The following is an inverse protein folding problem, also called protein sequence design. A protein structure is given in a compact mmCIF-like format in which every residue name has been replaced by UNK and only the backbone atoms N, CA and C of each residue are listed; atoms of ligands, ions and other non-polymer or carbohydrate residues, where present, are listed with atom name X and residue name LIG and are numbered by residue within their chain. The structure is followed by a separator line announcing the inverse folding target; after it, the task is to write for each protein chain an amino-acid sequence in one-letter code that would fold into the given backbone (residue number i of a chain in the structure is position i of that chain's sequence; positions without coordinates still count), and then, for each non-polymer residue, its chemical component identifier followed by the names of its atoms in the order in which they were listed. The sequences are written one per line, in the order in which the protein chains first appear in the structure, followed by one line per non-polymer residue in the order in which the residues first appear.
data_IF_937697463979
#
_entry.id   IF_937697463979
#
_cell.length_a   1.000
_cell.length_b   1.000
_cell.length_c   1.000
_cell.angle_alpha   90.00
_cell.angle_beta   90.00
_cell.angle_gamma   90.00
#
_symmetry.space_group_name_H-M   'P 1'
#
loop_
_entity.id
_entity.type
_entity.pdbx_description
1 polymer ?
#
# COMPACT_ATOMS: atom_id res chain seq x y z
N UNK A 1 1.69 8.05 8.76
CA UNK A 1 2.80 7.23 8.08
C UNK A 1 2.33 7.71 6.23
N UNK A 2 2.96 8.12 5.60
CA UNK A 2 2.90 8.52 4.17
C UNK A 2 2.81 7.37 2.86
N UNK A 3 2.11 7.33 2.16
CA UNK A 3 1.70 6.36 1.17
C UNK A 3 2.90 5.68 0.67
N UNK A 4 4.00 6.19 0.11
CA UNK A 4 5.31 6.09 -0.07
C UNK A 4 6.20 5.67 0.58
N UNK A 5 5.97 5.42 1.90
CA UNK A 5 7.17 5.09 3.00
C UNK A 5 6.78 3.96 3.02
N UNK A 6 5.26 3.92 3.09
CA UNK A 6 4.49 2.39 3.35
C UNK A 6 4.82 1.50 2.25
N UNK A 7 4.00 1.31 0.55
CA UNK A 7 4.48 1.03 -0.15
C UNK A 7 6.12 0.44 -0.81
N UNK A 8 6.78 1.46 -0.28
CA UNK A 8 8.79 1.19 -0.38
C UNK A 8 9.18 0.05 -0.87
N UNK A 9 9.28 -1.08 0.46
CA UNK A 9 9.41 -1.89 0.86
C UNK A 9 9.11 -3.33 -0.58
N UNK A 10 8.07 -3.00 -0.81
CA UNK A 10 7.06 -4.06 -1.63
C UNK A 10 7.53 -3.71 -3.46
N UNK A 11 7.32 -2.11 -3.56
CA UNK A 11 7.89 -1.85 -5.07
C UNK A 11 9.11 -1.65 -5.46
N UNK A 12 9.53 -1.36 -4.37
CA UNK A 12 11.37 -1.66 -4.70
C UNK A 12 12.12 -2.80 -4.77
N UNK A 13 12.54 -2.84 -6.08
CA UNK A 13 13.11 -4.16 -6.78
C UNK A 13 15.01 -4.64 -6.21
N UNK A 14 15.09 -5.31 -5.55
CA UNK A 14 16.40 -6.03 -5.35
C UNK A 14 16.59 -6.84 -6.51
N UNK A 15 18.62 -6.42 -6.19
CA UNK A 15 19.51 -7.37 -7.28
C UNK A 15 18.97 -8.67 -7.48
N UNK A 16 18.81 -9.12 -6.07
CA UNK A 16 18.51 -10.90 -5.42
C UNK A 16 17.13 -10.80 -5.82
N UNK A 17 15.99 -10.22 -6.57
CA UNK A 17 14.45 -11.17 -6.87
C UNK A 17 14.91 -11.77 -7.82
N UNK A 18 14.05 -12.88 -7.98
CA UNK A 18 13.64 -13.49 -8.66
C UNK A 18 12.71 -13.07 -9.69
N UNK A 19 12.26 -13.64 -11.01
CA UNK A 19 11.26 -13.39 -12.13
C UNK A 19 9.98 -13.27 -11.23
N UNK A 20 9.40 -14.34 -10.33
CA UNK A 20 8.52 -14.20 -9.38
C UNK A 20 8.25 -12.45 -8.65
N UNK A 21 9.47 -12.46 -7.91
CA UNK A 21 9.42 -11.65 -6.96
C UNK A 21 9.38 -9.78 -7.45
N UNK A 22 9.72 -9.78 -8.89
CA UNK A 22 10.14 -9.03 -9.59
C UNK A 22 8.28 -8.52 -9.93
N UNK A 23 7.57 -9.90 -10.96
CA UNK A 23 6.33 -9.87 -11.37
C UNK A 23 5.46 -9.00 -9.59
N UNK A 24 5.64 -9.31 -8.94
CA UNK A 24 5.13 -9.18 -7.52
C UNK A 24 5.12 -7.42 -6.98
N UNK A 25 6.29 -7.39 -6.99
CA UNK A 25 6.58 -5.92 -7.39
C UNK A 25 6.01 -4.94 -8.04
N UNK A 26 6.11 -5.96 -9.60
CA UNK A 26 5.12 -4.98 -10.60
C UNK A 26 3.44 -4.55 -10.02
N UNK A 27 2.75 -5.82 -9.43
CA UNK A 27 1.70 -5.72 -9.43
C UNK A 27 1.27 -4.39 -8.14
N UNK A 28 2.39 -4.40 -7.33
CA UNK A 28 2.74 -3.29 -6.13
C UNK A 28 2.52 -2.31 -6.99
N UNK A 29 3.31 -2.19 -7.89
CA UNK A 29 3.64 -0.63 -8.49
C UNK A 29 2.11 -0.09 -9.29
N UNK A 30 1.92 -1.06 -9.93
CA UNK A 30 0.31 -0.77 -10.15
C UNK A 30 -1.04 -0.64 -9.51
N UNK A 31 -0.61 -1.02 -8.34
CA UNK A 31 -1.73 -1.00 -6.96
C UNK A 31 -1.56 0.28 -6.69
N UNK A 32 0.05 0.93 -6.62
CA UNK A 32 0.15 2.01 -5.57
C UNK A 32 -0.73 3.34 -7.28
N UNK A 33 0.05 3.23 -7.98
CA UNK A 33 -0.59 3.70 -9.58
C UNK A 33 -1.87 4.10 -8.92
N UNK A 34 -3.10 2.85 -8.99
CA UNK A 34 -4.23 3.34 -9.21
C UNK A 34 -5.28 3.88 -8.18
N UNK A 35 -4.43 3.71 -6.49
CA UNK A 35 -4.84 4.07 -5.92
C UNK A 35 -4.60 5.74 -5.92
N UNK A 36 -3.36 6.04 -6.15
CA UNK A 36 -3.18 7.80 -6.58
C UNK A 36 -3.67 7.88 -7.56
N UNK A 37 -4.33 7.52 -8.66
CA UNK A 37 -4.91 8.10 -9.55
C UNK A 37 -6.43 8.03 -9.61
N UNK A 38 -7.11 7.43 -8.56
CA UNK A 38 -8.53 7.32 -8.32
C UNK A 38 -8.55 7.56 -6.71
N UNK A 39 -8.24 8.23 -5.96
CA UNK A 39 -7.91 8.61 -4.88
C UNK A 39 -7.09 9.75 -4.47
N UNK A 40 -8.05 10.59 -3.61
CA UNK A 40 -7.18 12.10 -3.16
C UNK A 40 -7.39 11.73 -1.61
N UNK A 41 -5.91 12.68 -0.76
CA UNK A 41 -6.26 12.70 -0.03
C UNK A 41 -5.70 11.87 0.84
N UNK A 42 -5.25 10.74 0.13
CA UNK A 42 -4.41 9.16 0.34
C UNK A 42 -3.73 9.46 1.63
N UNK A 43 -4.09 8.14 2.71
CA UNK A 43 -3.60 8.23 4.06
C UNK A 43 -3.22 7.11 4.54
N UNK A 44 -2.28 6.52 5.11
CA UNK A 44 -2.30 4.92 5.84
C UNK A 44 -2.13 5.39 7.22
N UNK A 45 -3.22 4.02 7.97
CA UNK A 45 -3.56 4.37 9.25
C UNK A 45 -2.80 2.55 9.66
N UNK A 46 -2.18 2.32 10.58
CA UNK A 46 -1.86 1.38 11.42
C UNK A 46 -2.52 1.48 13.10
N UNK A 47 -3.23 0.13 12.88
CA UNK A 47 -4.19 -0.25 14.15
C UNK A 47 -3.77 -1.78 15.21
N UNK A 48 -2.33 -1.17 16.08
CA UNK A 48 -2.21 -2.41 16.85
C UNK A 48 -0.23 -2.30 17.40
N UNK A 49 -0.75 -3.42 17.88
CA UNK A 49 1.19 -3.64 18.01
C UNK A 49 1.97 -4.70 17.64
N UNK A 50 1.29 -5.96 17.85
CA UNK A 50 1.37 -7.13 17.48
C UNK A 50 1.13 -7.63 15.56
N UNK A 51 -0.49 -7.58 16.23
CA UNK A 51 -1.55 -7.96 14.98
C UNK A 51 -1.52 -6.37 14.71
N UNK A 52 -1.06 -5.84 13.40
CA UNK A 52 -1.49 -4.26 13.05
C UNK A 52 -2.31 -4.33 11.90
N UNK A 53 -3.51 -4.24 11.91
CA UNK A 53 -4.03 -3.63 10.89
C UNK A 53 -3.80 -2.49 10.40
N UNK A 54 -3.79 -2.52 8.87
CA UNK A 54 -3.09 -1.30 7.91
C UNK A 54 -4.34 -1.00 7.30
N UNK A 55 -5.07 0.71 6.70
CA UNK A 55 -5.47 0.97 6.25
C UNK A 55 -5.04 2.07 5.19
N UNK A 56 -5.27 1.78 4.17
CA UNK A 56 -4.90 2.69 3.41
C UNK A 56 -6.48 3.31 2.58
N UNK A 57 -6.25 4.63 3.04
CA UNK A 57 -7.70 5.00 2.89
C UNK A 57 -7.24 6.58 1.97
N UNK A 58 -8.11 7.16 0.87
CA UNK A 58 -8.52 8.12 0.59
C UNK A 58 -10.13 8.49 0.03
N UNK A 59 -10.13 9.61 -0.68
CA UNK A 59 -11.60 10.10 -1.17
C UNK A 59 -11.39 9.63 -2.57
N UNK A 60 -12.81 9.24 -3.13
CA UNK A 60 -12.92 9.40 -4.51
C UNK A 60 -13.77 10.92 -4.75
N UNK A 61 -14.06 10.57 -6.04
CA UNK A 61 -14.96 11.66 -6.78
C UNK A 61 -16.11 12.30 -6.09
N UNK A 62 -17.17 11.02 -5.39
CA UNK A 62 -17.95 11.74 -4.61
C UNK A 62 -17.76 12.28 -3.44
N UNK A 63 -16.44 12.19 -2.59
CA UNK A 63 -16.10 12.54 -1.71
C UNK A 63 -15.76 11.42 -0.43
N UNK A 64 -16.69 10.13 -1.20
CA UNK A 64 -16.81 8.59 -0.21
C UNK A 64 -15.60 8.57 0.41
N UNK A 65 -14.79 8.41 1.64
CA UNK A 65 -13.94 7.73 2.17
C UNK A 65 -13.87 5.99 1.50
N UNK A 66 -13.08 5.79 0.74
CA UNK A 66 -12.82 4.15 0.17
C UNK A 66 -11.44 3.93 0.37
N UNK A 67 -10.89 2.93 0.29
CA UNK A 67 -9.78 2.26 0.34
C UNK A 67 -9.23 0.58 0.20
N UNK A 68 -8.35 0.39 0.53
CA UNK A 68 -8.03 -1.03 1.28
C UNK A 68 -7.65 -1.20 2.41
N UNK A 69 -7.91 -2.76 3.03
CA UNK A 69 -7.59 -2.54 4.50
C UNK A 69 -6.46 -3.95 4.32
N UNK A 70 -5.40 -4.53 4.80
CA UNK A 70 -4.39 -5.45 5.27
C UNK A 70 -3.83 -5.71 6.48
N UNK A 71 -3.37 -6.75 6.70
CA UNK A 71 -2.87 -6.73 8.02
C UNK A 71 -1.45 -7.23 7.78
N UNK A 72 -0.75 -6.83 8.80
CA UNK A 72 1.19 -7.14 8.88
C UNK A 72 0.89 -7.91 10.58
N UNK A 73 2.01 -8.60 10.54
CA UNK A 73 2.65 -8.36 12.13
C UNK A 73 4.01 -8.40 11.96
N UNK A 74 4.13 -7.90 13.56
CA UNK A 74 5.31 -7.54 13.75
C UNK A 74 5.67 -8.34 15.47
N UNK A 75 6.63 -8.98 15.13
CA UNK A 75 7.26 -9.77 16.29
C UNK A 75 8.70 -9.27 16.79
#
# INVERSE_FOLDING_TARGET
MELEQFFEPVVTEQDWFGDEEKETAAKYRSLLSALKENLSDLKVYRVGEIQIDVYVVGKDEARNIVGIATQIVET
#
